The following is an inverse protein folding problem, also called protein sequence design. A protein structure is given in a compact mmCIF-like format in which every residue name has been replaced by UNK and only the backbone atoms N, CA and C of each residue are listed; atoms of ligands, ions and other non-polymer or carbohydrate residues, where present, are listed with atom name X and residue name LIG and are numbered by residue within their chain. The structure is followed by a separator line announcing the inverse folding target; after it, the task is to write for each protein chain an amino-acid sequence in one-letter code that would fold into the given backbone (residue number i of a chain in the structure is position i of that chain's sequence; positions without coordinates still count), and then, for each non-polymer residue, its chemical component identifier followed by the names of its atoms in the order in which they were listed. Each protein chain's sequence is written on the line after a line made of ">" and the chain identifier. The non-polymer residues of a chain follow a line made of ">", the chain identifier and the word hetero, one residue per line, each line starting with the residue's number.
data_IF_306884297680
#
_entry.id   IF_306884297680
#
_cell.length_a   1.000
_cell.length_b   1.000
_cell.length_c   1.000
_cell.angle_alpha   90.00
_cell.angle_beta   90.00
_cell.angle_gamma   90.00
#
_symmetry.space_group_name_H-M   'P 1'
#
loop_
_entity.id
_entity.type
_entity.pdbx_description
1 polymer ?
#
# COMPACT_ATOMS: atom_id res chain seq x y z
N UNK A 1 8.16 26.56 -4.65
CA UNK A 1 7.07 27.30 -3.22
C UNK A 1 6.55 26.12 -3.19
N UNK A 2 6.37 25.82 -1.93
CA UNK A 2 5.27 25.37 -1.54
C UNK A 2 3.79 25.19 -0.97
N UNK A 3 3.01 25.15 -1.97
CA UNK A 3 1.41 24.94 -1.35
C UNK A 3 1.23 24.34 -0.59
N UNK A 4 0.98 24.86 0.77
CA UNK A 4 0.25 24.00 2.45
C UNK A 4 -1.51 23.94 1.70
N UNK A 5 -1.56 22.76 1.38
CA UNK A 5 -2.85 22.58 1.93
C UNK A 5 -3.89 21.70 2.96
N UNK A 6 -4.79 21.64 3.05
CA UNK A 6 -5.89 20.84 4.60
C UNK A 6 -5.90 19.26 3.91
N UNK A 7 -5.11 18.61 4.88
CA UNK A 7 -5.06 17.45 5.15
C UNK A 7 -3.83 16.87 4.24
N UNK A 8 -2.94 17.56 4.29
CA UNK A 8 -1.69 17.59 3.66
C UNK A 8 -0.95 17.16 5.23
N UNK A 9 0.22 15.90 4.77
CA UNK A 9 0.90 15.25 6.03
C UNK A 9 2.11 16.36 6.08
N UNK A 10 2.79 16.35 7.05
CA UNK A 10 3.60 17.34 7.77
C UNK A 10 4.27 16.31 8.60
N UNK A 11 5.00 16.70 9.61
CA UNK A 11 5.97 15.99 10.85
C UNK A 11 7.20 17.51 11.06
N UNK A 12 7.51 17.52 12.49
CA UNK A 12 9.03 18.35 12.75
C UNK A 12 10.16 17.87 12.24
N UNK A 13 11.25 19.03 11.98
CA UNK A 13 12.02 18.37 11.63
C UNK A 13 12.79 17.67 11.75
N UNK A 14 12.52 17.04 13.32
CA UNK A 14 13.48 16.04 14.11
C UNK A 14 12.65 14.85 14.02
N UNK A 15 11.72 14.13 13.18
CA UNK A 15 11.14 13.04 12.44
C UNK A 15 12.13 12.62 12.31
N UNK A 16 12.24 10.91 12.15
CA UNK A 16 13.30 10.81 11.12
C UNK A 16 13.05 10.31 9.75
N UNK A 17 11.41 10.20 9.63
CA UNK A 17 11.06 9.99 8.10
C UNK A 17 10.89 11.32 7.04
N UNK A 18 11.44 11.26 5.51
CA UNK A 18 11.52 11.56 5.11
C UNK A 18 10.33 11.90 3.68
N UNK A 19 10.08 12.81 3.21
CA UNK A 19 9.27 12.74 1.90
C UNK A 19 9.29 11.00 0.92
N UNK A 20 10.38 10.77 0.66
CA UNK A 20 10.63 9.97 -0.01
C UNK A 20 11.48 8.34 0.37
N UNK A 21 11.78 8.80 1.84
CA UNK A 21 12.62 7.75 2.66
C UNK A 21 11.50 7.85 4.23
N UNK A 22 10.90 6.20 3.82
CA UNK A 22 9.57 6.59 5.19
C UNK A 22 9.89 4.63 5.64
N UNK A 23 10.89 4.02 4.84
CA UNK A 23 11.08 2.64 5.62
C UNK A 23 12.58 2.65 6.55
N UNK A 24 12.25 3.44 7.56
CA UNK A 24 13.10 3.83 8.76
C UNK A 24 13.13 3.47 9.48
N UNK A 25 13.92 2.13 10.15
CA UNK A 25 13.64 1.88 11.66
C UNK A 25 14.52 3.07 12.87
N UNK A 26 13.55 3.19 13.76
CA UNK A 26 13.99 3.78 14.90
C UNK A 26 14.48 3.15 15.40
N UNK A 27 15.61 3.26 15.79
CA UNK A 27 16.70 2.94 17.08
C UNK A 27 16.96 3.77 18.38
N UNK A 28 17.03 3.57 19.51
CA UNK A 28 16.82 4.49 20.52
C UNK A 28 15.49 4.14 21.27
N UNK A 29 15.34 5.27 21.80
CA UNK A 29 13.93 5.91 22.89
C UNK A 29 12.65 6.19 21.36
N UNK A 30 12.56 5.22 21.03
CA UNK A 30 10.83 5.76 19.50
C UNK A 30 9.71 6.93 20.45
N UNK A 31 9.99 6.89 21.53
CA UNK A 31 8.99 7.74 22.52
C UNK A 31 8.83 9.02 22.08
N UNK A 32 10.31 9.25 21.50
CA UNK A 32 10.63 10.65 21.48
C UNK A 32 10.60 11.30 19.85
N UNK A 33 10.04 10.31 18.98
CA UNK A 33 9.48 10.68 17.71
C UNK A 33 8.82 11.22 17.50
N UNK A 34 8.18 12.70 17.09
CA UNK A 34 7.16 13.00 17.14
C UNK A 34 6.25 12.55 16.39
N UNK A 35 4.83 12.97 16.46
CA UNK A 35 4.08 12.44 15.41
C UNK A 35 4.03 12.90 14.32
N UNK A 36 2.85 12.51 13.35
CA UNK A 36 3.01 12.50 12.13
C UNK A 36 1.65 13.72 11.98
N UNK A 37 1.58 14.81 11.97
CA UNK A 37 0.36 15.70 12.22
C UNK A 37 0.11 15.97 10.32
N UNK A 38 -1.58 15.73 10.84
CA UNK A 38 -2.37 16.23 9.18
C UNK A 38 -2.85 17.79 9.80
N UNK A 39 -2.88 18.64 8.61
CA UNK A 39 -3.19 19.75 8.30
C UNK A 39 -4.73 20.22 8.49
N UNK A 40 -4.90 20.86 9.16
CA UNK A 40 -6.02 21.01 10.14
C UNK A 40 -7.10 22.68 9.70
N UNK A 41 -5.82 23.37 9.61
CA UNK A 41 -5.99 24.67 9.65
C UNK A 41 -4.81 25.74 9.41
N UNK A 42 -4.45 26.76 8.55
CA UNK A 42 -4.02 27.49 8.33
C UNK A 42 -3.86 28.79 8.66
N UNK A 43 -2.74 29.08 9.41
CA UNK A 43 -2.53 30.36 9.63
C UNK A 43 -1.75 31.55 8.92
N UNK A 44 -2.13 32.22 7.86
CA UNK A 44 -0.81 33.19 7.31
C UNK A 44 -1.14 34.15 8.07
N UNK A 45 -0.13 35.02 8.40
CA UNK A 45 -0.62 35.87 9.59
C UNK A 45 -0.35 37.09 8.41
N UNK A 46 -0.72 38.53 9.05
CA UNK A 46 -0.71 40.16 7.77
C UNK A 46 0.83 39.76 8.03
N UNK A 47 2.02 40.48 7.40
CA UNK A 47 2.67 41.47 7.58
C UNK A 47 3.22 41.89 8.42
N UNK A 48 3.25 41.68 9.67
CA UNK A 48 3.13 42.25 10.70
C UNK A 48 4.24 41.65 11.35
N UNK A 49 5.54 42.41 11.63
CA UNK A 49 7.01 42.33 12.06
C UNK A 49 6.33 41.99 13.83
N UNK A 50 7.05 40.98 14.42
CA UNK A 50 7.39 40.86 15.67
C UNK A 50 7.75 42.15 15.84
N UNK A 51 7.27 42.63 17.15
CA UNK A 51 7.19 43.90 17.97
C UNK A 51 8.59 44.29 18.52
N UNK A 52 8.90 42.93 19.05
CA UNK A 52 9.99 42.63 20.16
C UNK A 52 11.72 42.08 19.69
N UNK A 53 11.03 40.88 18.17
CA UNK A 53 12.53 40.37 17.33
C UNK A 53 12.30 41.52 15.98
N UNK A 54 11.27 42.23 15.65
CA UNK A 54 11.47 42.83 14.34
C UNK A 54 11.39 41.91 13.10
N UNK A 55 11.35 40.57 13.35
CA UNK A 55 10.93 39.15 12.38
C UNK A 55 10.05 39.49 11.74
N UNK A 56 9.38 39.08 10.67
CA UNK A 56 8.19 39.14 9.72
C UNK A 56 7.64 37.73 10.24
N UNK A 57 6.43 37.39 10.35
CA UNK A 57 5.65 36.36 11.66
C UNK A 57 5.66 35.44 10.28
N UNK A 58 6.02 34.19 10.75
CA UNK A 58 5.92 33.26 9.46
C UNK A 58 4.86 32.49 9.08
N UNK A 59 4.52 32.05 8.56
CA UNK A 59 3.02 31.39 8.18
C UNK A 59 3.51 30.09 9.31
N UNK A 60 2.00 29.79 9.85
CA UNK A 60 2.01 28.82 10.61
C UNK A 60 0.62 27.28 10.31
N UNK A 61 0.84 26.32 11.28
CA UNK A 61 -0.24 25.45 10.62
C UNK A 61 -0.68 25.10 12.25
N UNK A 62 -1.91 24.79 11.54
CA UNK A 62 -2.25 23.49 13.09
C UNK A 62 -2.54 21.96 12.34
N UNK A 63 -1.81 21.41 12.85
CA UNK A 63 -1.54 20.00 12.75
C UNK A 63 -2.42 19.47 13.90
N UNK A 64 -3.42 18.06 13.92
CA UNK A 64 -4.00 17.45 14.40
C UNK A 64 -3.61 15.98 14.38
N UNK A 65 -3.00 15.28 15.24
CA UNK A 65 -2.66 14.02 15.34
C UNK A 65 -3.38 13.22 16.54
N UNK A 66 -3.63 11.96 16.30
CA UNK A 66 -3.48 11.26 17.96
C UNK A 66 -2.55 10.53 18.81
N UNK A 67 -3.09 10.52 19.96
CA UNK A 67 -1.93 10.85 21.13
C UNK A 67 -2.59 9.32 22.15
N UNK A 68 -2.17 8.22 22.13
CA UNK A 68 -1.88 6.96 22.80
C UNK A 68 -2.08 7.25 24.32
N UNK A 69 -1.37 8.38 24.82
CA UNK A 69 -0.88 8.81 26.27
C UNK A 69 -2.21 9.15 26.87
N UNK A 70 -3.15 9.44 26.26
CA UNK A 70 -4.40 10.30 26.87
C UNK A 70 -5.94 9.89 25.73
N UNK A 71 -5.69 8.92 24.70
CA UNK A 71 -6.63 8.56 23.83
C UNK A 71 -7.31 9.46 23.52
N UNK A 72 -6.87 11.16 23.07
CA UNK A 72 -7.98 11.77 22.04
C UNK A 72 -6.69 12.58 21.37
N UNK A 73 -7.69 12.94 20.63
CA UNK A 73 -7.14 13.70 19.02
C UNK A 73 -6.35 14.85 20.23
N UNK A 74 -5.33 15.46 19.66
CA UNK A 74 -4.80 16.29 20.15
C UNK A 74 -4.41 17.83 18.38
N UNK A 75 -4.26 18.82 18.85
CA UNK A 75 -3.90 19.81 17.70
C UNK A 75 -2.75 20.60 18.56
N UNK A 76 -1.75 21.19 17.55
CA UNK A 76 -0.66 21.86 17.73
C UNK A 76 -0.33 22.66 16.92
N UNK A 77 -0.21 24.01 16.90
CA UNK A 77 0.09 24.73 16.07
C UNK A 77 1.67 25.21 15.98
N UNK A 78 2.18 24.90 14.78
CA UNK A 78 3.70 24.97 14.38
C UNK A 78 4.36 25.81 13.38
N UNK A 79 5.05 26.56 13.09
CA UNK A 79 5.53 27.31 12.02
C UNK A 79 6.27 26.47 10.61
N UNK A 80 5.86 26.96 9.83
CA UNK A 80 5.67 25.74 8.51
C UNK A 80 8.28 25.81 8.35
N UNK A 81 8.50 26.60 8.74
CA UNK A 81 10.02 26.42 9.15
C UNK A 81 10.21 25.61 9.65
N UNK A 82 9.84 24.45 11.00
CA UNK A 82 9.87 24.16 12.04
C UNK A 82 9.38 22.50 11.13
N UNK A 83 8.99 22.33 10.16
CA UNK A 83 8.57 21.36 9.21
C UNK A 83 8.82 21.17 7.89
N UNK A 84 8.88 19.52 8.17
CA UNK A 84 8.99 18.67 6.54
C UNK A 84 7.87 17.89 6.59
N UNK A 85 7.65 18.13 4.91
CA UNK A 85 6.39 17.48 4.30
C UNK A 85 6.91 15.88 4.11
N UNK A 86 6.10 15.13 4.49
CA UNK A 86 6.09 13.67 4.96
C UNK A 86 5.42 12.72 3.04
N UNK A 87 4.26 13.38 3.27
CA UNK A 87 3.21 13.43 1.85
C UNK A 87 1.99 14.59 1.61
N UNK A 88 2.56 15.09 0.15
CA UNK A 88 1.35 16.56 -0.12
C UNK A 88 0.54 15.11 -1.12
N UNK A 89 -1.00 15.50 -0.82
CA UNK A 89 -1.86 15.44 -1.58
C UNK A 89 -2.17 15.85 -3.28
N UNK A 90 -1.42 15.18 -4.23
CA UNK A 90 -0.95 15.07 -5.19
C UNK A 90 -2.22 14.22 -5.90
N UNK A 91 -3.33 14.81 -6.60
CA UNK A 91 -4.24 14.35 -7.44
C UNK A 91 -3.66 13.82 -8.88
N UNK A 92 -3.41 12.86 -9.92
CA UNK A 92 -2.89 12.20 -10.89
C UNK A 92 -2.42 13.79 -11.95
N UNK A 93 -0.82 13.36 -12.46
CA UNK A 93 -0.31 13.55 -13.61
C UNK A 93 -1.41 14.41 -14.65
N UNK A 94 -2.32 14.98 -14.44
CA UNK A 94 -2.88 15.81 -16.41
C UNK A 94 -3.39 17.17 -15.68
N UNK A 95 -2.47 17.70 -16.10
CA UNK A 95 -2.01 18.88 -16.66
C UNK A 95 -0.91 19.86 -15.98
N UNK A 96 0.10 19.47 -17.04
CA UNK A 96 0.73 20.03 -17.16
C UNK A 96 1.05 21.90 -17.53
N UNK A 97 2.04 22.26 -16.61
CA UNK A 97 2.74 23.39 -17.33
C UNK A 97 2.21 24.82 -17.02
N UNK A 98 2.37 25.33 -15.93
CA UNK A 98 3.17 26.97 -16.23
C UNK A 98 4.16 26.89 -14.91
N UNK A 99 5.32 26.43 -15.43
CA UNK A 99 6.65 26.87 -14.39
C UNK A 99 6.67 28.51 -15.01
N UNK A 100 6.93 29.63 -13.85
CA UNK A 100 7.57 30.39 -14.46
C UNK A 100 8.21 30.74 -12.44
N UNK A 101 9.28 30.60 -12.33
CA UNK A 101 10.02 30.85 -11.21
C UNK A 101 10.64 31.97 -11.46
N UNK A 102 10.04 33.12 -10.41
CA UNK A 102 11.13 35.01 -10.17
C UNK A 102 11.23 34.61 -8.67
N UNK A 103 12.20 34.52 -7.95
CA UNK A 103 12.54 34.90 -6.49
C UNK A 103 12.23 36.45 -6.65
N UNK A 104 11.44 36.70 -5.77
CA UNK A 104 11.77 38.17 -4.69
C UNK A 104 10.41 38.69 -4.27
N UNK A 105 10.31 38.71 -3.08
CA UNK A 105 9.72 39.72 -2.39
C UNK A 105 7.83 39.78 -2.15
N UNK A 106 7.04 38.98 -3.13
CA UNK A 106 5.83 39.29 -3.77
C UNK A 106 4.97 38.18 -3.36
N UNK A 107 3.75 38.96 -2.79
CA UNK A 107 2.44 38.44 -1.87
C UNK A 107 1.97 37.33 -2.96
N UNK A 108 1.70 36.30 -2.15
CA UNK A 108 0.43 34.77 -2.60
C UNK A 108 -0.55 35.68 -2.97
N UNK A 109 -1.09 36.10 -4.15
CA UNK A 109 -2.74 35.96 -4.85
C UNK A 109 -3.24 34.83 -4.32
N UNK A 110 -3.87 34.99 -2.73
CA UNK A 110 -4.79 34.32 -2.33
C UNK A 110 -6.04 34.51 -3.04
N UNK A 111 -6.28 35.93 -3.94
CA UNK A 111 -7.34 35.99 -4.70
C UNK A 111 -7.88 34.76 -5.48
N UNK A 112 -7.34 33.94 -5.49
CA UNK A 112 -7.45 32.49 -6.82
C UNK A 112 -6.96 31.55 -6.16
N UNK A 113 -8.30 30.96 -5.32
CA UNK A 113 -8.50 29.46 -5.55
C UNK A 113 -7.41 29.05 -4.36
N UNK A 114 -8.16 28.99 -3.10
CA UNK A 114 -7.75 27.47 -1.94
C UNK A 114 -8.42 26.69 -2.33
N UNK A 115 -7.95 25.63 -3.06
CA UNK A 115 -9.08 24.75 -3.30
C UNK A 115 -9.12 23.44 -1.87
N UNK A 116 -10.55 23.88 -1.73
CA UNK A 116 -10.77 22.83 -0.93
C UNK A 116 -11.74 21.99 -1.43
N UNK A 117 -10.97 20.39 -1.04
CA UNK A 117 -12.02 19.75 -1.29
C UNK A 117 -13.16 19.59 -1.25
N UNK A 118 -13.96 20.14 -0.15
CA UNK A 118 -15.29 20.04 0.21
C UNK A 118 -15.88 21.53 0.12
N UNK A 119 -15.70 22.29 -1.20
CA UNK A 119 -16.21 24.25 -0.92
C UNK A 119 -17.77 24.20 -0.21
N UNK A 120 -17.64 25.51 0.25
CA UNK A 120 -19.30 25.79 0.79
C UNK A 120 -20.47 25.59 -0.22
N UNK A 121 -20.26 26.09 -1.78
CA UNK A 121 -20.84 25.57 -2.83
C UNK A 121 -21.57 23.77 -2.45
N UNK A 122 -21.23 22.70 -1.71
CA UNK A 122 -21.70 21.79 -2.00
C UNK A 122 -22.79 21.52 -0.78
N UNK A 123 -23.80 20.85 -0.81
CA UNK A 123 -24.62 21.31 0.35
C UNK A 123 -24.32 19.91 1.46
N UNK A 124 -24.81 20.72 2.14
CA UNK A 124 -24.80 19.57 3.69
C UNK A 124 -25.49 18.30 3.73
N UNK A 125 -26.26 18.07 3.14
CA UNK A 125 -26.89 17.23 2.70
C UNK A 125 -26.04 15.89 2.18
N UNK A 126 -25.82 16.26 0.88
CA UNK A 126 -24.60 16.42 -0.15
C UNK A 126 -23.29 15.32 1.03
N UNK A 127 -23.00 16.39 2.03
CA UNK A 127 -21.73 15.55 2.90
C UNK A 127 -22.47 14.86 3.54
N UNK A 128 -23.73 14.74 4.29
CA UNK A 128 -24.38 13.72 5.22
C UNK A 128 -24.40 12.50 3.92
N UNK A 129 -24.64 12.14 2.92
CA UNK A 129 -25.03 11.39 1.98
C UNK A 129 -23.26 10.64 2.05
N UNK A 130 -22.95 11.57 2.73
CA UNK A 130 -21.10 11.00 1.52
C UNK A 130 -20.51 10.14 3.41
N UNK A 131 -20.82 10.54 4.46
CA UNK A 131 -20.23 10.64 5.56
C UNK A 131 -20.70 9.53 6.35
N UNK A 132 -22.00 10.38 6.64
CA UNK A 132 -23.18 10.06 8.33
C UNK A 132 -22.98 8.55 7.97
N UNK A 133 -22.57 8.05 9.13
CA UNK A 133 -22.27 6.81 9.26
C UNK A 133 -21.46 5.69 8.76
N UNK A 134 -20.68 6.09 8.19
CA UNK A 134 -19.63 5.64 7.14
C UNK A 134 -18.30 5.77 8.43
N UNK A 135 -17.44 4.61 8.45
CA UNK A 135 -16.17 4.57 9.11
C UNK A 135 -15.60 5.49 8.54
N UNK A 136 -14.26 6.01 8.68
CA UNK A 136 -13.43 6.96 8.38
C UNK A 136 -11.92 6.65 9.36
N UNK A 137 -10.62 7.31 9.08
CA UNK A 137 -9.39 7.27 9.80
C UNK A 137 -8.65 8.52 9.60
N UNK A 138 -8.35 8.98 10.13
CA UNK A 138 -7.03 10.08 10.17
C UNK A 138 -5.76 9.57 9.29
N UNK A 139 -5.45 10.69 7.88
CA UNK A 139 -4.80 10.85 7.10
C UNK A 139 -3.46 10.01 7.53
N UNK A 140 -3.00 10.53 8.98
CA UNK A 140 -1.94 9.51 9.06
C UNK A 140 -1.53 8.00 9.20
N UNK A 141 -2.87 7.57 9.01
CA UNK A 141 -2.59 6.39 9.61
C UNK A 141 -1.48 5.37 9.24
N UNK A 142 -1.60 5.72 7.96
CA UNK A 142 -0.68 4.46 7.16
C UNK A 142 0.38 4.56 7.52
N UNK A 143 0.80 6.07 7.68
CA UNK A 143 2.57 6.31 7.95
C UNK A 143 2.71 5.91 9.45
N UNK A 144 2.03 5.88 10.36
CA UNK A 144 1.88 5.66 11.68
C UNK A 144 2.27 4.04 11.87
N UNK A 145 1.50 3.31 10.91
CA UNK A 145 1.65 1.89 11.17
C UNK A 145 2.77 1.24 10.32
N UNK A 146 3.53 2.50 9.49
CA UNK A 146 4.65 1.65 8.90
C UNK A 146 5.67 2.33 9.84
N UNK A 147 5.24 2.26 11.13
CA UNK A 147 6.72 2.90 12.14
C UNK A 147 6.94 1.52 13.03
N UNK A 148 8.54 1.10 12.27
CA UNK A 148 8.88 0.35 12.87
C UNK A 148 10.16 0.77 14.12
N UNK A 149 10.35 0.41 15.25
CA UNK A 149 11.47 -0.14 16.71
C UNK A 149 12.49 -0.80 15.94
N UNK A 150 13.35 -0.97 16.36
CA UNK A 150 14.44 -1.63 16.73
C UNK A 150 14.98 -1.60 18.11
N UNK A 151 15.01 -3.11 18.45
CA UNK A 151 15.78 -2.93 20.24
C UNK A 151 16.75 -3.95 19.54
N UNK A 152 18.16 -3.33 19.95
CA UNK A 152 19.40 -3.95 20.06
C UNK A 152 19.10 -5.23 21.43
N UNK A 153 19.67 -6.07 21.51
CA UNK A 153 19.68 -7.22 22.03
C UNK A 153 21.14 -8.19 21.96
N UNK A 154 22.17 -8.08 22.55
CA UNK A 154 23.02 -9.28 22.34
C UNK A 154 23.26 -10.31 23.56
N UNK A 155 22.89 -11.43 23.16
CA UNK A 155 22.74 -12.68 23.56
C UNK A 155 24.38 -13.16 23.72
N UNK A 156 24.63 -13.67 24.52
CA UNK A 156 26.37 -14.42 24.91
C UNK A 156 27.01 -14.68 23.93
N UNK A 157 26.24 -15.72 22.89
CA UNK A 157 26.20 -16.08 21.84
C UNK A 157 26.71 -15.48 20.49
N UNK A 158 27.68 -14.67 20.33
CA UNK A 158 27.83 -13.32 19.35
C UNK A 158 27.01 -13.12 18.12
N UNK A 159 25.63 -13.43 17.71
CA UNK A 159 25.29 -12.69 16.99
C UNK A 159 24.21 -11.60 17.31
N UNK A 160 24.46 -10.56 16.91
CA UNK A 160 23.42 -9.13 17.26
C UNK A 160 22.38 -9.65 16.71
N UNK A 161 21.41 -10.01 17.43
CA UNK A 161 19.53 -9.93 17.09
C UNK A 161 18.85 -8.64 16.97
N UNK A 162 18.80 -7.94 16.31
CA UNK A 162 17.69 -6.95 16.05
C UNK A 162 15.98 -7.08 16.28
N UNK A 163 15.41 -6.90 17.68
CA UNK A 163 13.98 -7.59 17.56
C UNK A 163 13.24 -6.06 16.59
N UNK A 164 12.73 -6.31 15.75
CA UNK A 164 11.64 -5.49 14.89
C UNK A 164 10.49 -5.36 15.67
N UNK A 165 9.77 -4.78 16.03
CA UNK A 165 8.77 -4.11 16.36
C UNK A 165 7.81 -3.26 15.87
N UNK A 166 6.42 -2.74 16.38
CA UNK A 166 5.84 -1.76 15.49
C UNK A 166 5.98 -0.61 16.52
N UNK A 167 5.90 0.47 15.93
CA UNK A 167 5.80 1.59 17.01
C UNK A 167 4.25 2.42 16.61
N UNK A 168 3.45 2.08 17.59
CA UNK A 168 1.92 2.75 17.39
C UNK A 168 1.53 3.79 18.03
N UNK A 169 2.47 4.67 18.86
CA UNK A 169 2.11 6.00 20.32
C UNK A 169 0.77 6.95 19.68
N UNK A 170 1.45 6.56 17.97
CA UNK A 170 0.39 7.87 17.75
C UNK A 170 -0.94 7.27 15.99
N UNK A 171 -0.82 5.78 16.53
CA UNK A 171 -1.72 5.36 15.32
C UNK A 171 -3.35 5.86 15.53
N UNK A 172 -3.90 6.57 15.27
CA UNK A 172 -5.62 6.55 14.99
C UNK A 172 -6.36 5.78 15.23
N UNK A 173 -7.13 5.70 16.18
CA UNK A 173 -8.44 4.51 16.04
C UNK A 173 -9.33 5.11 14.76
N UNK A 174 -10.25 4.24 14.28
CA UNK A 174 -11.14 3.56 13.38
C UNK A 174 -12.14 4.16 13.80
N UNK A 175 -12.69 5.86 13.22
CA UNK A 175 -13.91 6.35 13.93
C UNK A 175 -14.76 6.25 12.96
N UNK A 176 -16.69 6.04 14.08
CA UNK A 176 -17.53 6.07 13.02
C UNK A 176 -18.58 7.61 13.28
N UNK A 177 -19.21 7.75 11.88
CA UNK A 177 -19.35 9.31 12.03
C UNK A 177 -20.73 9.37 12.39
N UNK A 178 -21.00 9.68 13.34
CA UNK A 178 -22.45 9.97 13.97
C UNK A 178 -23.12 11.40 13.64
N UNK A 179 -22.63 12.68 13.27
CA UNK A 179 -23.16 13.86 12.88
C UNK A 179 -22.19 14.62 11.72
N UNK A 180 -22.34 15.45 10.87
CA UNK A 180 -22.05 16.82 10.19
C UNK A 180 -22.17 17.88 10.86
N UNK A 181 -21.71 18.96 11.13
CA UNK A 181 -21.99 20.50 11.21
C UNK A 181 -21.36 21.69 10.55
N UNK A 182 -21.71 22.56 9.79
CA UNK A 182 -20.80 23.28 9.32
C UNK A 182 -19.87 23.92 10.31
N UNK A 183 -18.43 24.38 9.46
CA UNK A 183 -17.82 25.24 10.40
C UNK A 183 -18.21 26.27 10.58
N UNK A 184 -18.55 27.02 11.93
CA UNK A 184 -19.10 28.44 12.17
C UNK A 184 -17.52 29.16 12.13
N UNK A 185 -16.76 28.67 12.25
CA UNK A 185 -15.32 29.61 12.52
C UNK A 185 -15.24 30.55 11.10
N UNK A 186 -15.27 31.68 10.93
CA UNK A 186 -15.47 32.67 10.05
C UNK A 186 -13.52 33.11 9.37
N UNK A 187 -13.91 32.46 7.61
CA UNK A 187 -13.05 33.41 7.29
C UNK A 187 -12.50 34.43 7.35
N UNK A 188 -11.23 34.37 7.95
CA UNK A 188 -10.78 35.62 8.18
C UNK A 188 -10.25 36.31 6.88
N UNK A 189 -10.29 37.43 6.58
CA UNK A 189 -9.37 38.31 5.45
C UNK A 189 -8.25 39.14 6.03
N UNK A 190 -6.94 39.40 5.46
CA UNK A 190 -6.56 40.74 5.85
C UNK A 190 -6.88 41.82 5.22
N UNK A 191 -7.38 43.11 6.13
CA UNK A 191 -7.89 43.94 6.11
C UNK A 191 -7.28 44.48 4.88
N UNK A 192 -5.40 44.75 4.72
CA UNK A 192 -4.70 45.85 4.07
C UNK A 192 -4.82 44.75 2.63
N UNK A 193 -4.53 43.24 2.66
CA UNK A 193 -3.71 42.50 1.38
C UNK A 193 -5.18 41.96 0.51
N UNK A 194 -6.36 42.02 1.23
CA UNK A 194 -7.49 40.98 0.95
C UNK A 194 -7.36 39.66 1.09
N UNK A 195 -6.23 39.21 1.24
CA UNK A 195 -5.59 37.69 1.44
C UNK A 195 -6.39 37.05 2.52
N UNK A 196 -6.72 35.58 2.53
CA UNK A 196 -7.12 35.06 3.39
C UNK A 196 -6.20 34.73 4.29
N UNK A 197 -6.26 35.07 5.88
CA UNK A 197 -5.55 35.12 7.05
C UNK A 197 -5.60 34.10 7.90
N UNK A 198 -6.86 33.16 7.68
CA UNK A 198 -7.55 32.03 8.40
C UNK A 198 -7.89 31.20 7.29
N UNK A 199 -7.39 29.99 7.18
CA UNK A 199 -8.00 29.07 6.29
C UNK A 199 -8.47 27.85 7.29
N UNK A 200 -9.74 27.15 7.34
CA UNK A 200 -10.09 26.26 8.30
C UNK A 200 -11.20 25.66 7.37
N UNK A 201 -11.55 24.67 7.87
CA UNK A 201 -12.22 23.30 6.86
C UNK A 201 -14.02 24.07 7.10
N UNK A 202 -14.82 23.86 5.98
CA UNK A 202 -15.76 23.77 6.09
C UNK A 202 -17.08 23.34 6.96
N UNK A 203 -16.74 22.07 6.86
CA UNK A 203 -17.20 21.10 7.65
C UNK A 203 -16.21 20.31 8.76
N UNK A 204 -17.32 19.62 9.52
CA UNK A 204 -16.96 19.18 10.57
C UNK A 204 -17.38 17.84 11.26
N UNK A 205 -16.34 17.05 10.70
CA UNK A 205 -17.41 15.21 11.52
C UNK A 205 -17.45 15.48 12.68
N UNK A 206 -18.68 14.86 13.43
CA UNK A 206 -18.68 14.52 14.61
C UNK A 206 -18.41 13.14 14.78
N UNK A 207 -17.14 12.68 15.16
CA UNK A 207 -16.54 11.69 15.27
C UNK A 207 -16.96 10.81 16.53
N UNK A 208 -17.40 9.41 16.36
CA UNK A 208 -16.74 8.28 17.77
C UNK A 208 -16.49 7.41 17.39
N UNK A 209 -15.62 6.97 18.97
CA UNK A 209 -14.54 5.68 18.68
C UNK A 209 -14.65 5.35 20.31
N UNK A 210 -14.28 4.19 20.21
CA UNK A 210 -13.70 3.17 21.45
C UNK A 210 -12.42 3.81 22.37
N UNK A 211 -12.88 4.15 23.35
CA UNK A 211 -11.61 4.81 24.04
C UNK A 211 -11.02 3.86 25.13
N UNK A 212 -10.44 2.74 24.76
CA UNK A 212 -9.75 1.91 25.97
C UNK A 212 -9.76 2.15 27.45
N UNK A 213 -8.62 3.72 27.52
CA UNK A 213 -8.67 4.16 28.84
C UNK A 213 -9.84 4.46 29.57
N UNK A 214 -10.75 5.08 28.82
CA UNK A 214 -12.01 5.03 30.24
C UNK A 214 -12.96 4.36 29.91
N UNK A 215 -13.13 2.91 28.65
CA UNK A 215 -14.06 2.03 28.79
C UNK A 215 -15.38 2.12 28.27
N UNK A 216 -15.17 3.38 27.30
CA UNK A 216 -16.33 4.32 26.66
C UNK A 216 -16.21 4.59 25.79
N UNK A 217 -17.06 5.01 24.69
CA UNK A 217 -17.15 5.74 23.57
C UNK A 217 -16.95 7.51 23.68
N UNK A 218 -15.67 7.76 23.30
CA UNK A 218 -15.40 9.76 22.97
C UNK A 218 -15.81 9.98 21.68
N UNK A 219 -16.24 11.11 21.97
CA UNK A 219 -16.60 11.56 20.75
C UNK A 219 -15.67 13.26 20.46
N UNK A 220 -15.21 13.71 19.33
CA UNK A 220 -15.22 14.55 18.96
C UNK A 220 -15.64 15.40 17.59
N UNK A 221 -15.30 16.61 17.47
CA UNK A 221 -15.26 17.18 15.94
C UNK A 221 -13.86 17.10 15.24
N UNK A 222 -13.99 16.49 14.17
CA UNK A 222 -12.86 16.17 13.35
C UNK A 222 -13.08 17.18 11.87
N UNK A 223 -12.16 17.83 11.28
CA UNK A 223 -11.88 18.38 10.17
C UNK A 223 -12.24 17.33 9.12
N UNK A 224 -13.26 17.37 8.31
CA UNK A 224 -13.31 16.85 7.28
C UNK A 224 -12.16 16.50 6.24
N UNK A 225 -11.34 17.05 5.80
CA UNK A 225 -9.71 17.01 5.43
C UNK A 225 -9.11 16.28 5.74
N UNK A 226 -9.12 15.55 6.97
CA UNK A 226 -7.90 15.57 7.62
C UNK A 226 -8.30 14.11 8.18
N UNK A 227 -9.32 13.50 7.22
CA UNK A 227 -9.93 11.56 7.55
C UNK A 227 -10.02 11.25 6.05
N UNK A 228 -9.83 10.07 6.07
CA UNK A 228 -10.19 9.42 4.88
C UNK A 228 -11.35 8.11 5.28
N UNK A 229 -12.11 7.79 3.92
CA UNK A 229 -13.05 6.79 4.29
C UNK A 229 -12.56 5.59 4.63
N UNK A 230 -12.54 4.54 5.23
CA UNK A 230 -12.56 2.99 5.02
C UNK A 230 -13.05 2.84 4.21
N UNK A 231 -12.48 2.19 3.37
CA UNK A 231 -13.60 1.35 2.40
C UNK A 231 -13.99 0.11 2.66
N UNK A 232 -15.77 -0.04 2.55
CA UNK A 232 -15.92 -1.55 2.96
C UNK A 232 -15.84 -2.27 1.77
N UNK A 233 -15.42 -3.27 2.28
CA UNK A 233 -15.08 -4.52 1.07
C UNK A 233 -15.87 -5.88 1.65
N UNK A 234 -16.68 -5.99 0.48
CA UNK A 234 -17.67 -6.75 0.24
C UNK A 234 -17.12 -8.18 -0.41
N UNK A 235 -15.72 -8.34 -0.69
CA UNK A 235 -14.98 -9.24 -1.10
C UNK A 235 -14.59 -9.83 -0.09
N UNK A 236 -14.86 -10.11 1.11
CA UNK A 236 -14.47 -10.60 2.05
C UNK A 236 -14.34 -12.32 2.77
N UNK A 237 -15.80 -12.57 2.19
CA UNK A 237 -16.50 -13.97 2.17
C UNK A 237 -16.04 -14.49 0.94
N UNK A 238 -15.87 -13.95 -0.32
CA UNK A 238 -15.52 -14.78 -1.41
C UNK A 238 -14.18 -14.72 -1.27
N UNK A 239 -12.95 -14.13 -0.73
CA UNK A 239 -11.74 -14.92 -0.30
C UNK A 239 -11.93 -15.69 0.51
N UNK A 240 -12.64 -15.67 1.79
CA UNK A 240 -12.47 -16.91 2.08
C UNK A 240 -12.84 -18.01 1.89
N UNK A 241 -14.02 -18.11 1.36
CA UNK A 241 -14.35 -19.51 0.24
C UNK A 241 -13.31 -20.00 -0.31
N UNK A 242 -12.32 -18.99 -1.24
CA UNK A 242 -11.32 -19.56 -1.74
C UNK A 242 -10.06 -20.16 -0.48
N UNK A 243 -9.51 -18.92 0.39
CA UNK A 243 -9.01 -19.79 0.84
C UNK A 243 -9.37 -21.64 1.37
N UNK A 244 -10.89 -21.45 1.54
CA UNK A 244 -10.96 -22.86 2.19
C UNK A 244 -10.97 -24.01 1.12
N UNK A 245 -11.20 -23.35 -0.58
CA UNK A 245 -11.37 -24.69 -1.54
C UNK A 245 -10.01 -24.83 -1.49
N UNK A 246 -8.68 -23.92 -2.11
CA UNK A 246 -7.60 -24.31 -2.00
C UNK A 246 -7.83 -23.88 -3.56
N UNK A 247 -8.54 -22.89 -4.18
CA UNK A 247 -8.30 -22.72 -4.96
C UNK A 247 -7.47 -21.26 -5.47
N UNK A 248 -7.18 -21.28 -6.59
CA UNK A 248 -6.32 -20.11 -7.95
C UNK A 248 -7.08 -19.26 -8.64
N UNK A 249 -6.81 -18.39 -9.11
CA UNK A 249 -7.48 -16.71 -9.20
C UNK A 249 -6.82 -16.35 -10.28
N UNK A 250 -6.97 -15.55 -11.26
CA UNK A 250 -6.52 -15.11 -12.07
C UNK A 250 -5.45 -13.72 -11.50
N UNK A 251 -4.51 -13.17 -11.52
CA UNK A 251 -4.06 -11.32 -10.20
C UNK A 251 -3.57 -11.46 -11.25
N UNK A 252 -2.92 -10.00 -11.94
CA UNK A 252 -2.28 -9.14 -12.55
C UNK A 252 -1.21 -8.84 -11.77
N UNK A 253 0.17 -9.15 -12.96
CA UNK A 253 1.62 -8.85 -12.31
C UNK A 253 1.52 -7.25 -12.37
N UNK A 254 2.33 -6.64 -11.43
CA UNK A 254 2.93 -5.63 -11.15
C UNK A 254 3.60 -5.02 -12.05
N UNK A 255 4.31 -6.39 -12.65
CA UNK A 255 5.50 -5.59 -14.23
C UNK A 255 5.50 -6.80 -14.94
N UNK A 256 4.87 -6.74 -16.16
CA UNK A 256 4.71 -7.62 -17.56
C UNK A 256 6.03 -8.35 -17.31
N UNK A 257 5.90 -9.69 -17.47
CA UNK A 257 6.65 -10.58 -17.88
C UNK A 257 6.71 -10.94 -19.16
N UNK A 258 8.20 -10.39 -19.68
CA UNK A 258 8.31 -10.19 -21.37
C UNK A 258 9.10 -11.59 -21.70
N UNK A 259 8.78 -12.54 -22.02
CA UNK A 259 9.66 -14.25 -22.42
C UNK A 259 10.50 -13.79 -23.68
N UNK A 260 11.63 -14.15 -23.31
CA UNK A 260 12.62 -13.60 -24.89
C UNK A 260 12.01 -14.59 -25.63
N UNK A 261 11.24 -15.28 -25.88
CA UNK A 261 10.57 -15.69 -27.01
C UNK A 261 9.50 -15.07 -27.99
N UNK A 262 9.31 -13.49 -27.25
CA UNK A 262 8.47 -12.56 -27.67
C UNK A 262 6.79 -12.65 -26.96
N UNK A 263 6.77 -13.25 -25.90
CA UNK A 263 5.49 -13.15 -25.36
C UNK A 263 5.30 -12.76 -24.50
N UNK A 264 4.60 -11.68 -24.18
CA UNK A 264 4.30 -11.12 -22.42
C UNK A 264 3.31 -11.56 -22.13
N UNK A 265 3.60 -12.00 -20.88
CA UNK A 265 2.25 -12.29 -19.47
C UNK A 265 2.49 -11.27 -17.85
N UNK A 266 0.87 -11.07 -18.52
CA UNK A 266 0.36 -9.78 -17.69
C UNK A 266 -0.01 -10.23 -16.51
N UNK A 267 -0.57 -11.33 -15.95
CA UNK A 267 -1.51 -12.00 -14.97
C UNK A 267 -0.61 -13.76 -14.53
N UNK A 268 -0.82 -13.49 -13.15
CA UNK A 268 -0.18 -14.87 -12.75
C UNK A 268 -1.61 -15.88 -11.85
N UNK A 269 -1.28 -16.71 -11.72
CA UNK A 269 -2.18 -17.69 -11.07
C UNK A 269 -2.10 -17.51 -9.41
N UNK A 270 -2.42 -16.71 -9.03
CA UNK A 270 -2.56 -16.49 -7.26
C UNK A 270 -3.19 -17.48 -6.29
N UNK A 271 -2.93 -17.85 -5.42
CA UNK A 271 -3.85 -19.12 -4.88
C UNK A 271 -3.82 -18.17 -3.28
N UNK A 272 -4.80 -17.43 -2.55
CA UNK A 272 -5.03 -17.20 -1.32
C UNK A 272 -5.10 -17.75 -0.36
N UNK A 273 -4.02 -17.42 0.66
CA UNK A 273 -3.96 -18.60 1.80
C UNK A 273 -4.13 -17.55 2.49
N UNK A 274 -4.05 -16.81 3.35
CA UNK A 274 -4.46 -16.25 4.44
C UNK A 274 -5.06 -15.00 4.06
N UNK A 275 -6.50 -14.24 4.91
CA UNK A 275 -6.96 -13.17 5.02
C UNK A 275 -6.03 -12.53 6.50
N UNK A 276 -5.79 -11.15 6.65
CA UNK A 276 -5.30 -10.39 7.68
C UNK A 276 -5.81 -9.26 7.72
N UNK A 277 -6.70 -8.82 8.69
CA UNK A 277 -7.21 -7.31 8.99
C UNK A 277 -6.42 -6.45 10.13
N UNK A 278 -5.53 -5.59 8.96
CA UNK A 278 -4.53 -4.89 9.48
C UNK A 278 -5.16 -3.49 9.14
N UNK A 279 -5.95 -3.62 10.93
CA UNK A 279 -6.34 -2.11 11.64
C UNK A 279 -7.81 -1.69 11.00
N UNK A 280 -7.27 -0.73 9.20
CA UNK A 280 -8.74 -0.46 9.05
C UNK A 280 -8.51 -1.19 7.54
N UNK A 281 -7.86 -1.65 6.98
CA UNK A 281 -7.96 -2.52 5.71
C UNK A 281 -7.22 -4.08 5.47
N UNK A 282 -8.07 -5.12 4.87
CA UNK A 282 -7.92 -6.05 4.38
C UNK A 282 -6.55 -6.35 3.37
N UNK A 283 -5.82 -7.13 3.73
CA UNK A 283 -4.64 -7.72 2.88
C UNK A 283 -4.81 -9.13 3.11
N UNK A 284 -4.39 -9.68 1.63
CA UNK A 284 -4.81 -11.04 1.45
C UNK A 284 -3.01 -11.28 1.26
N UNK A 285 -2.68 -12.11 2.14
CA UNK A 285 -1.66 -13.04 2.07
C UNK A 285 -1.26 -14.46 0.57
N UNK A 286 -0.50 -14.22 -0.30
CA UNK A 286 -1.08 -15.29 -1.55
C UNK A 286 0.15 -16.15 -2.21
N UNK A 287 -0.22 -17.17 -2.65
CA UNK A 287 0.96 -17.69 -3.02
C UNK A 287 0.99 -17.69 -4.63
N UNK A 288 1.98 -17.15 -5.13
CA UNK A 288 1.91 -16.76 -6.69
C UNK A 288 2.98 -17.88 -7.43
N UNK A 289 2.03 -18.49 -8.11
CA UNK A 289 2.10 -19.95 -8.69
C UNK A 289 3.14 -20.06 -9.91
N UNK A 290 3.95 -18.50 -10.10
CA UNK A 290 4.82 -18.65 -11.39
C UNK A 290 6.47 -18.09 -10.66
N UNK A 291 6.15 -17.17 -9.61
CA UNK A 291 7.20 -17.06 -8.52
C UNK A 291 7.81 -18.12 -7.69
N UNK A 292 6.67 -18.61 -7.39
CA UNK A 292 6.96 -19.78 -6.26
C UNK A 292 6.93 -19.32 -5.09
N UNK A 293 6.22 -18.09 -5.29
CA UNK A 293 6.38 -17.35 -3.54
C UNK A 293 5.52 -16.78 -2.96
N UNK A 294 5.61 -16.53 -1.77
CA UNK A 294 4.13 -15.77 -0.56
C UNK A 294 4.28 -14.24 -1.29
N UNK A 295 3.15 -13.61 -1.37
CA UNK A 295 3.00 -12.64 -1.60
C UNK A 295 2.00 -11.94 -0.50
N UNK A 296 1.77 -10.33 0.11
CA UNK A 296 0.97 -9.76 0.06
C UNK A 296 0.44 -8.48 -0.57
N UNK A 297 -0.88 -8.31 -0.82
CA UNK A 297 -1.37 -7.65 -1.38
C UNK A 297 -2.72 -6.71 -0.52
N UNK A 298 -3.18 -5.64 -0.55
CA UNK A 298 -4.23 -4.84 -0.39
C UNK A 298 -5.92 -5.55 -1.26
N UNK A 299 -6.74 -5.88 0.02
CA UNK A 299 -7.64 -6.93 -0.45
C UNK A 299 -8.48 -5.92 -1.77
N UNK A 300 -8.49 -4.88 -1.55
CA UNK A 300 -9.04 -3.88 -2.93
C UNK A 300 -8.43 -3.32 -4.21
N UNK A 301 -7.14 -3.95 -4.23
CA UNK A 301 -5.98 -4.13 -5.38
C UNK A 301 -6.17 -6.19 -5.84
N UNK A 302 -7.19 -6.68 -4.71
CA UNK A 302 -6.70 -8.19 -5.13
C UNK A 302 -8.06 -8.21 -6.32
N UNK A 303 -7.61 -8.93 -7.37
CA UNK A 303 -8.96 -8.91 -8.11
C UNK A 303 -9.66 -10.84 -7.88
N UNK A 304 -10.92 -10.32 -7.32
CA UNK A 304 -11.61 -11.15 -6.88
C UNK A 304 -12.73 -12.12 -8.35
N UNK A 305 -12.22 -12.58 -9.19
CA UNK A 305 -13.08 -12.65 -10.30
C UNK A 305 -13.78 -14.32 -10.04
N UNK A 306 -15.11 -14.48 -10.51
CA UNK A 306 -15.99 -15.65 -10.27
C UNK A 306 -14.70 -16.94 -10.91
N UNK A 307 -13.78 -17.19 -12.22
CA UNK A 307 -13.32 -17.84 -12.68
C UNK A 307 -12.08 -18.37 -11.65
N UNK A 308 -12.48 -19.02 -10.71
CA UNK A 308 -11.78 -19.84 -9.89
C UNK A 308 -11.37 -21.44 -10.57
N UNK A 309 -9.88 -21.84 -10.27
CA UNK A 309 -9.49 -22.73 -10.59
C UNK A 309 -8.44 -23.54 -9.52
N UNK A 310 -8.91 -25.01 -9.42
CA UNK A 310 -7.93 -25.87 -8.82
C UNK A 310 -7.02 -25.74 -9.91
N UNK A 311 -5.19 -26.54 -8.85
CA UNK A 311 -4.18 -26.92 -9.74
C UNK A 311 -4.61 -27.91 -10.34
N UNK A 312 -5.13 -28.82 -9.98
CA UNK A 312 -5.47 -29.92 -11.03
C UNK A 312 -5.90 -29.85 -12.26
N UNK A 313 -6.97 -28.74 -12.20
CA UNK A 313 -7.98 -28.18 -13.76
C UNK A 313 -6.55 -27.38 -14.46
N UNK A 314 -5.35 -27.22 -14.07
CA UNK A 314 -4.53 -26.24 -15.20
C UNK A 314 -3.40 -27.27 -15.23
N UNK A 315 -3.64 -28.93 -15.00
CA UNK A 315 -3.10 -29.72 -15.00
C UNK A 315 -3.42 -31.25 -16.04
N UNK A 316 -3.01 -31.36 -17.44
CA UNK A 316 -3.47 -32.11 -18.14
C UNK A 316 -3.00 -33.11 -17.96
N UNK A 317 -2.06 -34.00 -17.96
CA UNK A 317 -1.21 -35.20 -17.76
C UNK A 317 0.28 -34.55 -16.41
N UNK A 318 0.33 -36.06 -15.90
CA UNK A 318 1.45 -35.76 -15.16
C UNK A 318 2.62 -37.08 -15.38
N UNK A 319 4.02 -36.52 -15.54
CA UNK A 319 4.91 -37.49 -15.37
C UNK A 319 6.06 -37.67 -14.39
N UNK A 320 6.32 -38.16 -13.42
CA UNK A 320 5.71 -40.04 -13.86
C UNK A 320 4.63 -40.64 -13.19
N UNK A 321 4.16 -40.82 -14.08
CA UNK A 321 2.51 -41.49 -13.54
C UNK A 321 2.33 -42.75 -13.90
N UNK A 322 1.57 -43.81 -12.60
CA UNK A 322 1.51 -45.34 -12.85
C UNK A 322 -0.02 -45.39 -13.75
N UNK A 323 -0.12 -46.38 -14.32
CA UNK A 323 -1.03 -46.57 -15.43
C UNK A 323 -1.40 -47.78 -14.69
N UNK A 324 -2.36 -47.71 -13.96
CA UNK A 324 -3.08 -49.13 -13.50
C UNK A 324 -3.58 -50.25 -14.11
N UNK A 325 -3.99 -49.51 -15.78
CA UNK A 325 -4.88 -50.98 -16.82
C UNK A 325 -3.57 -51.04 -17.48
N UNK A 326 -2.15 -50.85 -18.09
CA UNK A 326 -0.77 -51.19 -18.50
C UNK A 326 0.27 -51.59 -17.72
N UNK A 327 -0.31 -51.19 -16.22
CA UNK A 327 0.61 -51.93 -15.11
C UNK A 327 1.83 -50.75 -15.15
N UNK A 328 2.08 -49.76 -16.03
CA UNK A 328 3.65 -49.50 -16.69
C UNK A 328 3.62 -48.06 -15.84
N UNK A 329 4.89 -47.79 -15.48
CA UNK A 329 5.41 -46.41 -15.49
C UNK A 329 6.02 -45.71 -16.46
N UNK A 330 5.23 -44.20 -16.53
CA UNK A 330 6.14 -43.32 -17.58
C UNK A 330 6.99 -43.07 -16.84
N UNK A 331 8.34 -42.83 -17.66
CA UNK A 331 9.03 -41.88 -17.36
C UNK A 331 9.84 -40.70 -17.59
N UNK A 332 10.08 -39.97 -17.03
CA UNK A 332 10.22 -38.27 -17.50
C UNK A 332 11.13 -38.42 -18.68
N UNK A 333 12.49 -39.33 -18.80
CA UNK A 333 13.46 -39.54 -19.67
C UNK A 333 12.20 -39.82 -20.99
N UNK A 334 11.23 -40.77 -21.00
CA UNK A 334 10.88 -41.10 -22.46
C UNK A 334 9.76 -39.92 -22.74
N UNK A 335 8.97 -38.37 -22.16
CA UNK A 335 8.21 -37.38 -22.33
C UNK A 335 9.30 -36.46 -23.46
N UNK A 336 8.25 -36.41 -24.61
CA UNK A 336 8.22 -35.76 -25.80
C UNK A 336 7.72 -34.35 -25.37
N UNK A 337 8.85 -33.42 -25.44
CA UNK A 337 8.12 -31.73 -25.13
C UNK A 337 7.70 -31.50 -26.42
N UNK A 338 6.55 -30.66 -26.96
CA UNK A 338 6.04 -30.00 -27.62
C UNK A 338 6.47 -28.20 -27.21
N UNK A 339 7.30 -27.57 -28.54
CA UNK A 339 8.04 -26.36 -28.46
C UNK A 339 6.90 -25.32 -28.61
N UNK A 340 6.49 -24.53 -28.12
CA UNK A 340 5.95 -23.22 -27.95
C UNK A 340 4.56 -23.99 -26.64
N UNK A 341 4.72 -24.31 -25.82
CA UNK A 341 3.94 -25.01 -25.21
C UNK A 341 4.81 -25.03 -23.31
N UNK A 342 3.78 -24.34 -22.34
CA UNK A 342 4.18 -24.56 -20.94
C UNK A 342 4.00 -25.69 -20.16
N UNK A 343 5.27 -25.77 -19.34
CA UNK A 343 5.14 -27.38 -18.37
C UNK A 343 5.46 -26.51 -17.17
N UNK A 344 5.19 -27.50 -16.08
CA UNK A 344 5.05 -27.41 -14.53
C UNK A 344 6.21 -28.05 -14.53
N UNK A 345 7.81 -28.18 -14.11
CA UNK A 345 8.62 -29.21 -13.70
C UNK A 345 8.85 -28.82 -12.73
N UNK A 346 9.30 -29.90 -11.80
CA UNK A 346 10.24 -30.59 -10.59
C UNK A 346 11.67 -30.52 -10.89
N UNK A 347 12.66 -30.11 -10.40
CA UNK A 347 13.79 -29.39 -10.85
C UNK A 347 15.08 -29.63 -10.04
N UNK A 348 16.20 -30.37 -10.13
CA UNK A 348 17.06 -30.66 -9.16
C UNK A 348 17.81 -29.90 -9.89
N UNK A 349 18.71 -28.72 -9.24
CA UNK A 349 20.02 -28.53 -10.10
C UNK A 349 21.07 -28.66 -9.61
N UNK A 350 22.34 -28.21 -10.14
CA UNK A 350 23.25 -28.46 -9.26
C UNK A 350 23.96 -29.14 -8.08
N UNK A 351 23.53 -27.75 -7.98
CA UNK A 351 23.48 -28.19 -6.20
C UNK A 351 22.49 -28.37 -5.17
N UNK A 352 21.61 -29.93 -6.10
CA UNK A 352 20.79 -30.56 -4.88
C UNK A 352 19.68 -29.77 -4.82
N UNK A 353 19.60 -28.59 -5.06
CA UNK A 353 18.71 -27.78 -4.79
C UNK A 353 16.92 -28.34 -5.89
N UNK A 354 15.99 -28.64 -4.94
CA UNK A 354 15.15 -28.91 -5.99
C UNK A 354 14.14 -27.88 -5.61
N UNK A 355 13.29 -27.83 -7.24
CA UNK A 355 12.81 -26.56 -7.18
C UNK A 355 11.59 -27.08 -8.11
N UNK A 356 10.58 -26.08 -7.84
CA UNK A 356 9.74 -26.39 -8.95
C UNK A 356 8.99 -24.77 -9.81
N UNK A 357 8.92 -25.22 -11.08
CA UNK A 357 9.04 -24.17 -11.83
C UNK A 357 8.24 -24.01 -12.75
N UNK A 358 7.71 -23.15 -13.71
CA UNK A 358 7.19 -22.98 -14.96
C UNK A 358 7.92 -22.76 -16.32
N UNK A 359 7.70 -23.28 -16.79
CA UNK A 359 8.65 -22.81 -18.49
C UNK A 359 8.04 -23.20 -19.66
N UNK A 360 8.12 -21.79 -20.59
CA UNK A 360 8.08 -22.34 -21.63
C UNK A 360 9.22 -22.75 -22.97
N UNK A 361 8.72 -23.92 -23.57
CA UNK A 361 9.84 -24.26 -24.38
C UNK A 361 9.87 -23.64 -25.68
N UNK A 362 11.06 -23.32 -25.59
CA UNK A 362 11.92 -22.83 -27.05
C UNK A 362 12.55 -24.29 -27.97
N UNK A 363 13.47 -24.62 -26.99
CA UNK A 363 13.98 -25.99 -28.13
C UNK A 363 14.52 -27.00 -27.18
N UNK A 364 14.16 -28.32 -27.91
CA UNK A 364 15.07 -29.26 -27.30
C UNK A 364 15.97 -29.52 -28.25
N UNK A 365 16.95 -30.02 -27.22
CA UNK A 365 18.54 -30.87 -27.93
C UNK A 365 18.57 -31.81 -27.77
N UNK A 366 18.61 -33.28 -28.47
CA UNK A 366 19.43 -34.55 -28.61
C UNK A 366 18.68 -34.83 -27.12
N UNK A 367 16.97 -34.76 -26.78
CA UNK A 367 16.86 -34.65 -25.74
C UNK A 367 17.71 -34.95 -24.40
N UNK A 368 18.70 -34.44 -23.93
CA UNK A 368 19.32 -33.85 -23.12
C UNK A 368 19.44 -32.71 -22.58
N UNK A 369 19.32 -31.77 -23.41
CA UNK A 369 18.73 -30.21 -22.96
C UNK A 369 17.56 -29.89 -22.93
N UNK A 370 16.91 -29.34 -22.24
CA UNK A 370 15.74 -27.94 -22.62
C UNK A 370 16.25 -26.61 -22.44
N UNK A 371 15.44 -26.12 -23.66
CA UNK A 371 16.05 -23.98 -23.63
C UNK A 371 14.39 -24.01 -23.46
N UNK A 372 14.58 -23.56 -22.09
CA UNK A 372 13.12 -22.37 -22.47
C UNK A 372 13.17 -21.23 -21.27
N UNK A 373 11.77 -20.50 -21.69
CA UNK A 373 11.60 -19.33 -20.84
C UNK A 373 11.15 -19.75 -19.40
N UNK A 374 12.13 -19.30 -18.11
CA UNK A 374 11.59 -20.02 -16.93
C UNK A 374 10.88 -18.80 -16.24
N UNK A 375 9.66 -19.32 -15.46
CA UNK A 375 8.94 -18.00 -15.00
C UNK A 375 9.07 -17.69 -13.71
N UNK A 376 9.91 -18.81 -12.65
CA UNK A 376 10.92 -18.31 -11.35
C UNK A 376 11.80 -17.66 -11.77
N UNK A 377 12.32 -16.93 -13.09
CA UNK A 377 13.49 -15.96 -13.78
C UNK A 377 12.93 -15.00 -14.37
N UNK A 378 11.81 -14.42 -14.52
CA UNK A 378 11.01 -13.15 -14.79
C UNK A 378 11.12 -13.38 -16.53
N UNK A 379 11.17 -15.02 -16.67
CA UNK A 379 10.95 -14.59 -18.46
C UNK A 379 12.41 -15.35 -19.19
N UNK A 380 13.52 -15.13 -18.18
CA UNK A 380 14.48 -15.47 -19.26
C UNK A 380 14.85 -16.84 -19.38
N UNK A 381 15.50 -16.88 -20.42
CA UNK A 381 16.16 -18.60 -21.11
C UNK A 381 16.90 -18.95 -19.33
N UNK A 382 16.85 -20.19 -20.02
CA UNK A 382 17.58 -21.24 -19.14
C UNK A 382 17.73 -22.65 -19.78
N UNK A 383 18.57 -23.30 -19.85
CA UNK A 383 18.67 -24.82 -20.24
C UNK A 383 19.35 -25.56 -19.00
N UNK A 384 17.92 -26.16 -18.98
CA UNK A 384 17.59 -27.79 -18.03
C UNK A 384 17.83 -28.91 -18.63
N UNK A 385 18.69 -29.63 -17.72
CA UNK A 385 19.00 -30.60 -17.90
C UNK A 385 18.20 -31.94 -18.18
N UNK A 386 17.65 -32.71 -19.16
CA UNK A 386 17.17 -33.96 -18.92
C UNK A 386 17.33 -35.20 -18.19
N UNK A 387 18.82 -35.31 -18.50
CA UNK A 387 19.60 -36.65 -17.67
C UNK A 387 19.90 -36.28 -16.68
N UNK A 388 20.54 -37.50 -15.92
CA UNK A 388 21.57 -37.56 -14.15
C UNK A 388 20.20 -36.93 -13.09
N UNK A 389 19.05 -37.46 -13.65
CA UNK A 389 17.70 -37.51 -12.41
C UNK A 389 17.44 -35.79 -11.75
N UNK A 390 17.45 -34.82 -13.03
CA UNK A 390 18.05 -33.46 -12.93
C UNK A 390 16.43 -32.93 -13.48
N UNK A 391 15.97 -33.60 -13.94
CA UNK A 391 14.21 -33.69 -13.84
C UNK A 391 13.70 -34.81 -13.20
N UNK A 392 12.75 -34.48 -12.04
CA UNK A 392 12.34 -35.27 -11.51
C UNK A 392 10.75 -35.71 -11.99
N UNK A 393 9.75 -34.36 -12.22
CA UNK A 393 8.05 -34.40 -12.74
C UNK A 393 8.09 -33.61 -13.40
N UNK A 394 7.26 -33.99 -14.64
CA UNK A 394 6.27 -33.10 -15.47
C UNK A 394 5.18 -33.02 -15.38
N UNK A 395 4.64 -31.65 -15.60
CA UNK A 395 3.16 -31.70 -15.13
C UNK A 395 2.42 -30.79 -16.18
N UNK A 396 1.80 -31.48 -17.51
CA UNK A 396 1.70 -30.82 -19.20
C UNK A 396 0.54 -29.68 -18.16
N UNK A 397 0.53 -28.35 -18.99
CA UNK A 397 -0.24 -27.43 -18.17
C UNK A 397 -1.42 -27.96 -19.32
N UNK A 398 -2.66 -26.97 -18.86
CA UNK A 398 -3.04 -26.60 -20.22
C UNK A 398 -3.46 -25.32 -20.98
N UNK A 399 -3.10 -25.31 -22.50
CA UNK A 399 -2.45 -24.15 -22.86
C UNK A 399 -3.92 -23.23 -23.28
N UNK A 400 -5.02 -23.66 -22.78
CA UNK A 400 -6.06 -22.93 -23.05
C UNK A 400 -6.04 -21.84 -21.81
N UNK A 401 -5.87 -22.27 -20.83
CA UNK A 401 -5.32 -21.83 -19.91
C UNK A 401 -4.05 -20.40 -19.63
N UNK A 402 -3.09 -21.27 -20.25
CA UNK A 402 -1.37 -20.51 -20.43
C UNK A 402 -1.28 -19.46 -21.68
N UNK A 403 -1.90 -19.41 -22.58
CA UNK A 403 -2.66 -18.93 -23.87
C UNK A 403 -3.15 -17.48 -23.93
N UNK A 404 -3.62 -16.99 -22.83
CA UNK A 404 -4.59 -16.17 -22.27
C UNK A 404 -3.97 -15.35 -21.41
N UNK A 405 -2.75 -15.36 -20.83
CA UNK A 405 -2.28 -14.92 -19.95
C UNK A 405 -1.18 -14.10 -20.19
#
# INVERSE_FOLDING_TARGET
>A
MMNIRLGDLYSLQNHPYEKEVKNVQIAGYASMTPPILVVSEILNPPKEHDAETGIAKSRQIKGIYYCHKNHKFETLWVNVKELKVIQVNTRSETESNNNNVTTDGEEFLTKGYVWQKYPKSISLEHIKELFLHKQVILKSCDLELGKLKTTFSQTAENKPNDKITAHLDFLPPVLTVIDIKPNEEKITHNPKSGNLKKISSVYLLKCKWYNPLSGSFSEDFIPIETVDIVENIDTVDHVSRLIISKEFIKQPLKEQIELESGKNIKYTYAQPIKLIFKHHKYLVKYYDLFHSQMYEASLSEFMVDDDSLKLKDLIVNKIPEYDDETQTMSNVEDYTFTIGNFYRITYRDTHNTITVRIIFIKKVIAKTIIIADCLLRDGNERHFRFKEESLLKIEVLDQSYFNKI
#
